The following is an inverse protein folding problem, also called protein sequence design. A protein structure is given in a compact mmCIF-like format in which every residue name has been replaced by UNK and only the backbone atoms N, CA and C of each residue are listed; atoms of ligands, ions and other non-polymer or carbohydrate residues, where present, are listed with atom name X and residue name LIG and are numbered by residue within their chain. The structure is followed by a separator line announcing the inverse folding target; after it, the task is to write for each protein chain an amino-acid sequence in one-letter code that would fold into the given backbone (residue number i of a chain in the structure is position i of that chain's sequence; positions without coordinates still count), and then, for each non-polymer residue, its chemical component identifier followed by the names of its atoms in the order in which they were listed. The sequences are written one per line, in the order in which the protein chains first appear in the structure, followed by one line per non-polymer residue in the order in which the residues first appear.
data_IF_078082013764
#
_entry.id   IF_078082013764
#
_cell.length_a   1.000
_cell.length_b   1.000
_cell.length_c   1.000
_cell.angle_alpha   90.00
_cell.angle_beta   90.00
_cell.angle_gamma   90.00
#
_symmetry.space_group_name_H-M   'P 1'
#
loop_
_entity.id
_entity.type
_entity.pdbx_description
1 polymer ?
#
# COMPACT_ATOMS: atom_id res chain seq x y z
N UNK A 1 -19.21 -19.58 -0.96
CA UNK A 1 -19.35 -18.37 -1.72
C UNK A 1 -17.62 -18.27 -2.57
N UNK A 2 -17.76 -17.72 -3.69
CA UNK A 2 -16.65 -17.48 -4.41
C UNK A 2 -16.59 -16.01 -4.07
N UNK A 3 -14.87 -15.03 -4.21
CA UNK A 3 -14.89 -13.49 -4.41
C UNK A 3 -16.13 -13.00 -4.83
N UNK A 4 -16.16 -12.89 -6.30
CA UNK A 4 -17.10 -12.25 -6.90
C UNK A 4 -18.90 -12.63 -6.31
N UNK A 5 -19.09 -13.50 -6.12
CA UNK A 5 -20.44 -13.64 -5.11
C UNK A 5 -20.58 -13.01 -4.06
N UNK A 6 -19.45 -12.85 -3.64
CA UNK A 6 -19.32 -12.12 -1.69
C UNK A 6 -19.42 -10.65 -1.97
N UNK A 7 -18.88 -10.10 -2.96
CA UNK A 7 -18.64 -8.71 -3.16
C UNK A 7 -19.20 -8.10 -4.34
N UNK A 8 -19.69 -8.89 -5.33
CA UNK A 8 -20.82 -8.38 -6.62
C UNK A 8 -19.44 -8.56 -7.99
N UNK A 9 -20.69 -8.34 -8.97
CA UNK A 9 -19.71 -8.71 -10.09
C UNK A 9 -18.97 -7.10 -10.12
N UNK A 10 -19.62 -6.20 -10.39
CA UNK A 10 -18.97 -4.72 -10.14
C UNK A 10 -18.06 -4.40 -9.77
N UNK A 11 -18.05 -4.69 -8.09
CA UNK A 11 -17.16 -4.16 -7.28
C UNK A 11 -15.69 -5.06 -7.56
N UNK A 12 -16.24 -6.35 -7.83
CA UNK A 12 -15.05 -7.28 -8.46
C UNK A 12 -13.85 -6.96 -9.16
N UNK A 13 -14.90 -6.35 -10.56
CA UNK A 13 -14.02 -5.77 -11.39
C UNK A 13 -13.37 -4.58 -11.09
N UNK A 14 -14.14 -3.68 -10.39
CA UNK A 14 -13.71 -2.31 -10.23
C UNK A 14 -11.80 -2.48 -9.00
N UNK A 15 -12.22 -3.14 -8.38
CA UNK A 15 -10.78 -4.05 -7.15
C UNK A 15 -9.90 -4.71 -8.37
N UNK A 16 -9.96 -5.11 -8.95
CA UNK A 16 -8.79 -5.40 -10.55
C UNK A 16 -8.54 -4.71 -11.36
N UNK A 17 -8.90 -3.72 -11.87
CA UNK A 17 -8.78 -2.34 -11.66
C UNK A 17 -8.43 -1.75 -11.20
N UNK A 18 -8.70 -1.12 -10.06
CA UNK A 18 -7.54 -0.68 -8.92
C UNK A 18 -6.30 -1.33 -8.70
N UNK A 19 -6.39 -2.73 -8.40
CA UNK A 19 -4.89 -3.46 -8.26
C UNK A 19 -4.26 -3.23 -9.12
N UNK A 20 -4.70 -3.17 -11.06
CA UNK A 20 -3.62 -3.17 -11.77
C UNK A 20 -3.13 -1.55 -11.80
N UNK A 21 -3.75 -1.10 -11.97
CA UNK A 21 -4.06 1.01 -12.13
C UNK A 21 -2.61 1.19 -11.09
N UNK A 22 -2.77 0.74 -9.74
CA UNK A 22 -2.11 0.80 -8.34
C UNK A 22 -0.17 0.13 -9.13
N UNK A 23 -0.42 -0.92 -9.27
CA UNK A 23 0.46 -1.61 -9.31
C UNK A 23 1.74 -0.71 -10.30
N UNK A 24 0.35 -0.74 -11.67
CA UNK A 24 1.28 0.31 -12.64
C UNK A 24 1.77 1.27 -11.98
N UNK A 25 1.51 2.15 -11.31
CA UNK A 25 1.70 3.21 -10.51
C UNK A 25 3.34 3.50 -9.90
N UNK A 26 3.15 1.95 -8.93
CA UNK A 26 3.97 1.76 -7.90
C UNK A 26 5.11 0.90 -9.24
N UNK A 27 5.32 0.23 -9.94
CA UNK A 27 6.15 0.31 -10.90
C UNK A 27 6.65 1.63 -11.21
N UNK A 28 6.18 2.75 -12.04
CA UNK A 28 6.54 3.77 -12.77
C UNK A 28 7.52 4.60 -11.39
N UNK A 29 6.98 4.83 -10.57
CA UNK A 29 7.57 5.73 -9.62
C UNK A 29 9.26 4.66 -9.13
N UNK A 30 8.99 3.46 -8.78
CA UNK A 30 10.26 2.51 -8.45
C UNK A 30 11.33 2.91 -9.35
N UNK A 31 10.63 2.53 -10.22
CA UNK A 31 11.92 2.46 -11.79
C UNK A 31 12.75 3.55 -12.08
N UNK A 32 11.41 4.63 -11.68
CA UNK A 32 12.00 6.05 -11.69
C UNK A 32 12.87 6.62 -11.04
N UNK A 33 12.77 6.10 -9.61
CA UNK A 33 13.82 6.24 -8.71
C UNK A 33 15.12 5.54 -8.93
N UNK A 34 14.64 4.60 -9.29
CA UNK A 34 16.21 3.42 -9.37
C UNK A 34 16.99 4.32 -10.63
N UNK A 35 16.47 4.55 -11.53
CA UNK A 35 16.69 5.61 -13.11
C UNK A 35 17.80 7.05 -12.63
N UNK A 36 16.89 7.63 -11.32
CA UNK A 36 17.58 8.04 -11.10
C UNK A 36 19.05 8.53 -10.22
N UNK A 37 18.55 7.24 -9.72
CA UNK A 37 19.82 7.17 -8.63
C UNK A 37 21.14 6.45 -9.07
N UNK A 38 20.92 5.30 -10.83
CA UNK A 38 22.19 4.90 -11.36
C UNK A 38 23.07 5.95 -11.63
N UNK A 39 22.45 7.68 -11.74
CA UNK A 39 23.02 8.27 -12.54
C UNK A 39 24.03 9.38 -12.03
N UNK A 40 24.36 9.14 -10.73
CA UNK A 40 24.93 10.57 -10.15
C UNK A 40 25.68 10.07 -8.86
N UNK A 41 26.57 9.88 -8.83
CA UNK A 41 28.09 9.76 -7.93
C UNK A 41 28.32 11.11 -7.20
N UNK A 42 28.11 12.17 -8.24
CA UNK A 42 28.38 13.48 -7.61
C UNK A 42 27.18 14.65 -7.71
N UNK A 43 27.53 15.66 -6.49
CA UNK A 43 26.42 16.79 -5.95
C UNK A 43 25.79 17.27 -6.99
N UNK A 44 24.20 17.84 -6.50
CA UNK A 44 23.24 19.03 -7.35
C UNK A 44 21.91 19.23 -6.42
N UNK A 45 21.38 19.90 -6.80
CA UNK A 45 20.27 20.65 -6.37
C UNK A 45 19.36 21.13 -7.33
N UNK A 46 18.27 21.50 -6.75
CA UNK A 46 16.88 21.30 -7.57
C UNK A 46 15.75 22.97 -7.58
N UNK A 47 15.60 22.77 -9.03
CA UNK A 47 14.62 24.50 -8.67
C UNK A 47 13.08 23.91 -9.26
N UNK A 48 12.48 24.48 -9.41
CA UNK A 48 10.55 24.74 -9.35
C UNK A 48 10.03 24.63 -10.33
N UNK A 49 10.03 25.35 -11.24
CA UNK A 49 9.54 25.41 -12.66
C UNK A 49 9.46 24.22 -13.71
N UNK A 50 8.20 23.97 -14.06
CA UNK A 50 8.31 23.33 -15.04
C UNK A 50 7.22 21.45 -15.19
N UNK A 51 5.99 21.65 -13.98
CA UNK A 51 5.46 20.76 -14.30
C UNK A 51 4.09 20.99 -14.88
N UNK A 52 3.47 21.11 -15.83
CA UNK A 52 2.53 21.74 -16.84
C UNK A 52 1.75 20.76 -17.90
N UNK A 53 2.00 19.50 -18.13
CA UNK A 53 1.58 18.89 -18.73
C UNK A 53 1.90 17.19 -18.36
N UNK A 54 0.90 16.62 -17.59
CA UNK A 54 0.75 15.33 -17.07
C UNK A 54 -0.36 14.87 -17.69
N UNK A 55 -0.68 13.54 -18.36
CA UNK A 55 -1.87 13.69 -19.13
C UNK A 55 -2.22 11.51 -18.52
N UNK A 56 -3.04 11.35 -18.01
CA UNK A 56 -3.15 10.13 -17.54
C UNK A 56 -4.06 9.81 -19.03
N UNK A 57 -3.41 8.48 -19.54
CA UNK A 57 -5.08 7.38 -20.52
C UNK A 57 -4.64 6.32 -20.12
N UNK A 58 -5.46 6.06 -19.37
CA UNK A 58 -5.99 4.89 -18.94
C UNK A 58 -7.35 4.20 -19.78
N UNK A 59 -7.12 3.76 -20.66
CA UNK A 59 -8.16 2.70 -21.71
C UNK A 59 -7.84 1.55 -21.51
N UNK A 60 -8.75 0.50 -20.73
CA UNK A 60 -8.70 -0.54 -20.20
C UNK A 60 -9.59 -0.68 -21.87
N UNK A 61 -9.94 -0.02 -22.28
CA UNK A 61 -10.42 0.00 -24.26
C UNK A 61 -9.45 -0.87 -25.14
N UNK A 62 -9.00 -1.97 -25.24
CA UNK A 62 -8.19 -3.16 -25.97
C UNK A 62 -8.00 -4.60 -25.79
N UNK A 63 -9.14 -5.17 -24.70
CA UNK A 63 -8.59 -6.61 -24.66
C UNK A 63 -10.29 -6.88 -24.76
N UNK A 64 -10.76 -7.79 -25.80
CA UNK A 64 -11.64 -8.99 -25.50
C UNK A 64 -11.53 -10.06 -24.57
N UNK A 65 -11.47 -9.37 -23.15
CA UNK A 65 -10.81 -10.16 -21.93
C UNK A 65 -12.08 -9.74 -20.96
N UNK A 66 -12.91 -10.32 -20.91
CA UNK A 66 -14.51 -10.35 -19.92
C UNK A 66 -14.03 -9.48 -19.11
N UNK A 67 -13.84 -8.17 -18.50
CA UNK A 67 -13.80 -8.30 -16.93
C UNK A 67 -14.37 -9.42 -15.96
N UNK A 68 -14.97 -10.29 -16.27
CA UNK A 68 -15.39 -11.50 -15.37
C UNK A 68 -14.05 -12.44 -15.60
N UNK A 69 -13.72 -12.14 -16.59
CA UNK A 69 -12.31 -13.27 -16.54
C UNK A 69 -11.06 -13.13 -15.75
N UNK A 70 -10.87 -11.86 -15.51
CA UNK A 70 -9.81 -11.00 -14.42
C UNK A 70 -9.59 -11.26 -13.22
N UNK A 71 -11.19 -11.28 -12.55
CA UNK A 71 -11.75 -11.83 -11.32
C UNK A 71 -11.19 -12.99 -10.90
N UNK A 72 -11.07 -14.20 -11.98
CA UNK A 72 -10.74 -15.30 -11.93
C UNK A 72 -9.13 -15.68 -12.29
N UNK A 73 -8.32 -14.99 -12.25
CA UNK A 73 -7.22 -15.37 -12.75
C UNK A 73 -6.43 -15.19 -11.27
N UNK A 74 -4.99 -16.12 -11.73
CA UNK A 74 -4.62 -15.98 -10.96
C UNK A 74 -3.25 -15.03 -10.55
N UNK A 75 -2.80 -14.68 -9.39
CA UNK A 75 -2.09 -13.66 -9.61
C UNK A 75 -0.79 -12.88 -11.02
N UNK A 76 0.20 -14.11 -11.08
CA UNK A 76 0.76 -14.31 -11.95
C UNK A 76 0.74 -14.12 -13.72
N UNK A 77 -1.23 -14.72 -13.58
CA UNK A 77 -1.70 -14.25 -14.94
C UNK A 77 -2.05 -13.00 -15.22
N UNK A 78 -2.81 -12.07 -14.00
CA UNK A 78 -2.82 -10.83 -13.53
C UNK A 78 -1.44 -9.99 -14.51
N UNK A 79 -0.47 -10.50 -13.52
CA UNK A 79 0.69 -9.53 -14.13
C UNK A 79 1.32 -9.70 -15.42
N UNK A 80 1.01 -10.67 -16.12
CA UNK A 80 0.89 -10.81 -17.43
C UNK A 80 0.29 -10.14 -18.28
N UNK A 81 -1.22 -9.96 -18.15
CA UNK A 81 -1.89 -9.42 -18.46
C UNK A 81 -0.72 -7.67 -18.28
N UNK A 82 -0.99 -7.48 -17.23
CA UNK A 82 -0.39 -5.77 -17.08
C UNK A 82 1.29 -5.66 -17.91
N UNK A 83 1.43 -6.60 -17.99
CA UNK A 83 3.23 -6.71 -18.70
C UNK A 83 2.78 -6.99 -19.79
N UNK A 84 2.04 -7.66 -20.99
CA UNK A 84 1.66 -7.45 -22.06
C UNK A 84 0.81 -6.33 -22.98
N UNK A 85 0.50 -5.79 -21.98
CA UNK A 85 -0.27 -4.39 -22.03
C UNK A 85 -0.21 -3.17 -22.26
N UNK A 86 1.64 -3.21 -21.92
CA UNK A 86 1.95 -1.95 -22.08
C UNK A 86 1.21 -0.70 -21.23
N UNK A 87 0.53 -0.67 -20.25
CA UNK A 87 -0.06 0.72 -19.95
C UNK A 87 1.24 1.62 -19.81
N UNK A 88 0.72 2.65 -20.70
CA UNK A 88 1.62 3.90 -20.77
C UNK A 88 1.54 4.55 -19.67
N UNK A 89 1.76 4.58 -18.74
CA UNK A 89 1.93 5.80 -17.84
C UNK A 89 3.42 6.79 -18.03
N UNK A 90 2.80 7.47 -18.98
CA UNK A 90 3.85 8.51 -19.42
C UNK A 90 3.54 9.77 -18.56
N UNK A 91 4.43 9.43 -17.81
CA UNK A 91 4.78 10.50 -16.68
C UNK A 91 6.02 11.19 -17.42
N UNK A 92 6.12 12.14 -18.15
CA UNK A 92 7.48 13.50 -18.17
C UNK A 92 7.83 13.57 -17.41
N UNK A 93 8.23 13.03 -15.94
CA UNK A 93 8.92 13.77 -14.87
C UNK A 93 10.26 14.16 -15.09
N UNK A 94 10.37 15.19 -15.61
CA UNK A 94 11.80 15.94 -16.08
C UNK A 94 12.35 16.42 -14.73
N UNK A 95 12.89 15.23 -13.62
CA UNK A 95 13.53 15.42 -12.62
C UNK A 95 14.40 14.36 -12.11
N UNK A 96 15.22 15.13 -11.25
CA UNK A 96 16.33 13.97 -10.36
C UNK A 96 16.43 13.65 -9.15
N UNK A 97 16.17 13.16 -7.99
CA UNK A 97 15.72 13.35 -6.93
C UNK A 97 17.05 12.72 -6.03
N UNK A 98 17.23 13.64 -4.94
CA UNK A 98 18.68 13.48 -3.94
C UNK A 98 18.38 12.51 -2.84
N UNK A 99 19.05 11.91 -2.30
CA UNK A 99 19.05 10.63 -0.88
C UNK A 99 17.67 11.83 0.18
N UNK A 100 18.10 12.86 0.48
CA UNK A 100 17.78 14.07 1.65
C UNK A 100 16.09 14.45 1.15
N UNK A 101 16.34 14.41 -0.52
CA UNK A 101 14.88 14.59 -1.19
C UNK A 101 14.37 13.94 -1.18
N UNK A 102 14.75 12.40 -1.18
CA UNK A 102 14.18 11.25 -1.45
C UNK A 102 13.13 11.20 0.04
N UNK A 103 13.48 11.13 1.01
CA UNK A 103 12.61 11.04 2.21
C UNK A 103 11.66 12.17 2.68
N UNK A 104 12.20 13.53 1.61
CA UNK A 104 11.45 15.05 1.97
C UNK A 104 10.59 14.43 0.60
N UNK A 105 10.23 13.92 -0.42
CA UNK A 105 10.00 13.48 -1.54
C UNK A 105 8.78 12.65 -1.40
N UNK A 106 9.12 11.35 -0.61
CA UNK A 106 8.27 10.78 -0.42
C UNK A 106 7.27 11.09 1.09
N UNK A 107 7.59 12.07 1.61
CA UNK A 107 6.95 12.33 2.53
C UNK A 107 6.27 13.98 1.89
N UNK A 108 6.89 14.42 0.63
CA UNK A 108 6.41 15.41 -0.19
C UNK A 108 5.82 15.34 -1.45
N UNK A 109 5.92 14.46 -2.36
CA UNK A 109 4.97 13.71 -3.56
C UNK A 109 4.05 12.63 -2.87
N UNK A 110 4.36 12.00 -2.06
CA UNK A 110 2.94 10.69 -1.84
C UNK A 110 2.53 11.69 -0.64
N UNK A 111 2.83 12.82 0.34
CA UNK A 111 1.77 13.03 1.34
C UNK A 111 1.64 14.56 1.18
N UNK A 112 2.92 15.04 0.39
CA UNK A 112 2.81 16.37 0.25
C UNK A 112 2.23 17.04 -1.07
N UNK A 113 1.56 18.12 -0.93
CA UNK A 113 0.43 18.94 -1.79
C UNK A 113 1.17 20.09 -2.78
N UNK A 114 1.78 19.00 -3.57
CA UNK A 114 2.21 19.27 -4.73
C UNK A 114 0.77 19.16 -5.61
N UNK A 115 1.27 19.96 -7.34
CA UNK A 115 0.16 19.99 -8.34
C UNK A 115 0.12 18.30 -9.19
N UNK A 116 1.01 17.42 -8.73
CA UNK A 116 0.82 16.26 -9.09
C UNK A 116 0.36 15.45 -8.18
N UNK A 117 0.55 15.55 -6.90
CA UNK A 117 -0.70 14.78 -5.82
C UNK A 117 -2.06 15.54 -5.83
N UNK A 118 -2.17 16.52 -6.53
CA UNK A 118 -3.58 17.18 -6.57
C UNK A 118 -4.18 16.23 -7.79
N UNK A 119 -3.59 15.86 -8.63
CA UNK A 119 -4.08 14.70 -10.08
C UNK A 119 -4.40 13.88 -9.94
N UNK A 120 -3.71 13.18 -8.78
CA UNK A 120 -3.06 11.50 -8.55
C UNK A 120 -4.67 11.44 -7.42
N UNK A 121 -4.39 12.45 -6.39
CA UNK A 121 -5.59 12.39 -5.37
C UNK A 121 -7.55 12.52 -6.24
N UNK A 122 -7.29 13.40 -7.25
CA UNK A 122 -8.82 13.65 -8.35
C UNK A 122 -9.00 11.91 -9.01
N UNK A 123 -7.78 11.59 -9.40
CA UNK A 123 -7.83 10.21 -10.81
C UNK A 123 -8.76 9.35 -9.70
N UNK A 124 -7.47 9.15 -8.35
CA UNK A 124 -7.97 8.01 -7.07
C UNK A 124 -9.99 8.24 -6.88
N UNK A 125 -9.70 9.60 -6.68
CA UNK A 125 -10.99 9.69 -6.22
C UNK A 125 -12.33 9.46 -7.40
N UNK A 126 -11.83 9.89 -8.13
CA UNK A 126 -13.19 9.85 -9.16
C UNK A 126 -13.18 8.51 -10.04
N UNK A 127 -12.52 7.48 -9.61
CA UNK A 127 -12.25 6.27 -10.29
C UNK A 127 -12.83 5.03 -9.06
N UNK A 128 -12.09 4.95 -7.66
CA UNK A 128 -12.11 4.11 -6.81
C UNK A 128 -12.34 5.08 -5.52
N UNK A 129 -12.72 6.28 -5.79
CA UNK A 129 -13.97 6.99 -4.41
C UNK A 129 -14.86 6.13 -4.15
N UNK A 130 -15.94 5.50 -4.69
CA UNK A 130 -17.04 5.22 -4.59
C UNK A 130 -16.73 3.70 -3.48
N UNK A 131 -15.76 2.65 -4.23
CA UNK A 131 -15.28 1.66 -3.25
C UNK A 131 -15.07 1.71 -2.26
N UNK A 132 -14.46 2.92 -1.41
CA UNK A 132 -14.27 3.31 -0.23
C UNK A 132 -15.60 4.04 0.60
N UNK A 133 -16.49 3.99 -0.26
CA UNK A 133 -18.23 4.42 0.53
C UNK A 133 -18.97 2.67 0.42
N UNK A 134 -17.98 1.80 -0.48
CA UNK A 134 -19.26 0.39 -0.77
C UNK A 134 -19.47 0.43 0.93
N UNK A 135 -20.79 -0.31 1.76
CA UNK A 135 -20.83 -0.94 2.61
C UNK A 135 -20.79 -2.45 2.58
N UNK A 136 -21.38 -3.29 1.43
CA UNK A 136 -21.18 -4.32 1.26
C UNK A 136 -19.77 -4.61 1.38
N UNK A 137 -18.96 -4.42 0.33
CA UNK A 137 -17.53 -4.56 0.16
C UNK A 137 -16.92 -4.66 1.74
N UNK A 138 -17.17 -3.15 2.85
CA UNK A 138 -16.45 -3.35 3.95
C UNK A 138 -17.03 -4.61 4.75
N UNK A 139 -18.40 -4.49 4.59
CA UNK A 139 -18.79 -5.91 5.53
C UNK A 139 -17.93 -6.91 5.06
N UNK A 140 -18.13 -7.24 3.88
CA UNK A 140 -17.00 -8.77 3.45
C UNK A 140 -15.74 -8.57 4.10
N UNK A 141 -15.66 -7.40 3.47
CA UNK A 141 -13.84 -7.43 3.95
C UNK A 141 -13.54 -7.58 5.36
N UNK A 142 -14.34 -6.86 6.03
CA UNK A 142 -14.77 -7.11 7.83
C UNK A 142 -14.59 -8.62 8.10
N UNK A 143 -15.24 -9.31 7.73
CA UNK A 143 -15.25 -10.82 8.12
C UNK A 143 -13.93 -11.62 7.79
N UNK A 144 -13.29 -10.65 7.35
CA UNK A 144 -11.66 -11.13 7.27
C UNK A 144 -11.16 -11.92 8.75
N UNK A 145 -11.20 -12.92 9.36
CA UNK A 145 -10.82 -13.53 10.57
C UNK A 145 -9.21 -14.32 9.87
N UNK A 146 -8.20 -13.66 10.95
CA UNK A 146 -7.19 -14.53 10.77
C UNK A 146 -6.90 -15.90 11.64
N UNK A 147 -7.35 -16.92 11.19
CA UNK A 147 -7.41 -18.16 12.11
C UNK A 147 -6.12 -18.38 12.07
N UNK A 148 -5.46 -18.16 13.23
CA UNK A 148 -3.83 -18.47 13.65
C UNK A 148 -3.92 -20.46 13.43
N UNK A 149 -3.32 -20.60 12.18
CA UNK A 149 -2.52 -21.80 11.76
C UNK A 149 -1.40 -21.20 11.02
N UNK A 150 -0.50 -22.02 11.31
CA UNK A 150 0.37 -22.43 12.41
C UNK A 150 1.91 -22.04 12.29
N UNK A 151 2.63 -22.66 13.63
CA UNK A 151 4.24 -22.63 13.70
C UNK A 151 4.69 -23.52 12.57
N UNK A 152 5.82 -23.45 11.35
CA UNK A 152 6.03 -23.90 10.65
C UNK A 152 6.93 -25.07 11.52
N UNK A 153 5.63 -26.32 12.21
CA UNK A 153 6.35 -27.69 12.75
C UNK A 153 6.11 -28.38 11.46
N UNK A 154 7.34 -28.94 11.00
CA UNK A 154 7.14 -30.33 9.43
C UNK A 154 6.86 -31.13 11.31
N UNK A 155 5.49 -31.70 11.46
CA UNK A 155 5.27 -32.59 11.88
C UNK A 155 3.28 -33.33 11.38
N UNK A 156 3.35 -34.19 11.20
CA UNK A 156 2.28 -34.92 10.58
C UNK A 156 1.28 -34.95 11.70
N UNK A 157 0.05 -34.56 11.79
CA UNK A 157 -1.04 -35.19 12.41
C UNK A 157 -1.95 -34.30 12.27
N UNK A 158 -3.76 -35.71 12.01
CA UNK A 158 -4.40 -35.06 11.32
C UNK A 158 -5.95 -34.15 12.51
N UNK A 159 -6.27 -33.93 11.58
CA UNK A 159 -8.03 -33.07 12.04
C UNK A 159 -8.12 -33.20 13.63
N UNK A 160 -9.02 -31.64 13.43
CA UNK A 160 -10.66 -31.25 14.34
C UNK A 160 -11.10 -30.21 13.42
N UNK A 161 -12.32 -30.65 13.55
CA UNK A 161 -13.18 -30.02 12.81
C UNK A 161 -13.41 -28.67 13.49
N UNK A 162 -12.91 -27.54 12.46
CA UNK A 162 -13.97 -26.33 13.46
C UNK A 162 -14.07 -25.26 11.61
N UNK A 163 -15.36 -25.19 11.09
CA UNK A 163 -15.63 -24.76 10.11
C UNK A 163 -15.60 -22.89 10.53
N UNK A 164 -15.00 -22.31 10.07
CA UNK A 164 -14.49 -20.68 10.18
C UNK A 164 -14.13 -20.30 8.93
N UNK A 165 -14.29 -20.70 7.58
CA UNK A 165 -13.88 -20.52 6.76
C UNK A 165 -14.70 -18.10 6.87
N UNK A 166 -13.70 -17.20 6.49
CA UNK A 166 -14.06 -16.45 4.79
C UNK A 166 -12.83 -15.87 4.69
N UNK A 167 -11.67 -15.55 4.19
CA UNK A 167 -11.59 -15.19 2.94
C UNK A 167 -10.40 -15.23 2.51
N UNK A 168 -9.45 -16.76 2.97
CA UNK A 168 -8.16 -16.92 2.73
C UNK A 168 -8.44 -17.78 1.08
N UNK A 169 -9.53 -17.73 0.78
CA UNK A 169 -9.80 -17.66 -0.76
C UNK A 169 -10.17 -16.50 -1.77
N UNK A 170 -9.68 -15.87 -1.18
CA UNK A 170 -10.05 -15.23 -2.22
C UNK A 170 -8.60 -15.07 -2.89
N UNK A 171 -8.63 -14.33 -4.28
CA UNK A 171 -7.29 -14.40 -4.92
C UNK A 171 -6.33 -13.17 -4.06
N UNK A 172 -5.08 -13.46 -4.26
CA UNK A 172 -4.35 -12.78 -3.34
C UNK A 172 -4.41 -11.03 -3.94
N UNK A 173 -4.44 -10.72 -5.33
CA UNK A 173 -4.75 -9.44 -5.93
C UNK A 173 -5.81 -8.65 -5.34
N UNK A 174 -7.26 -9.81 -5.26
CA UNK A 174 -7.95 -9.13 -4.57
C UNK A 174 -7.90 -8.74 -2.94
N UNK A 175 -7.31 -9.75 -2.30
CA UNK A 175 -6.74 -9.36 -0.96
C UNK A 175 -5.77 -8.06 -0.88
N UNK A 176 -5.18 -7.75 -1.84
CA UNK A 176 -4.34 -6.71 -2.24
C UNK A 176 -4.97 -5.37 -2.87
N UNK A 177 -5.95 -5.15 -3.27
CA UNK A 177 -6.65 -4.31 -3.71
C UNK A 177 -7.15 -3.88 -2.59
N UNK A 178 -8.22 -4.69 -1.48
CA UNK A 178 -8.70 -4.57 -0.18
C UNK A 178 -7.67 -3.31 0.55
N UNK A 179 -6.17 -4.10 0.84
CA UNK A 179 -5.03 -3.24 1.47
C UNK A 179 -4.91 -1.68 0.56
N UNK A 180 -5.04 -1.67 -0.71
CA UNK A 180 -5.06 -0.48 -1.46
C UNK A 180 -6.22 0.35 -1.20
N UNK A 181 -7.57 0.03 -1.21
CA UNK A 181 -8.90 0.48 -1.00
C UNK A 181 -8.76 0.96 0.04
N UNK A 182 -8.65 0.61 1.40
CA UNK A 182 -8.55 0.71 2.56
C UNK A 182 -7.62 1.35 3.52
N UNK A 183 -6.28 1.49 3.20
CA UNK A 183 -5.36 2.00 3.39
C UNK A 183 -4.89 3.34 2.51
N UNK A 184 -4.85 3.18 1.07
CA UNK A 184 -4.15 4.11 0.63
C UNK A 184 -4.89 5.12 -0.29
N UNK A 185 -6.17 4.87 -0.69
CA UNK A 185 -7.11 5.59 -1.65
C UNK A 185 -7.37 6.81 -0.49
N UNK A 186 -7.93 6.30 0.85
CA UNK A 186 -8.29 7.34 1.91
C UNK A 186 -7.59 7.91 2.15
N UNK A 187 -6.02 8.12 2.24
CA UNK A 187 -4.99 8.73 2.52
C UNK A 187 -5.17 9.96 1.43
N UNK A 188 -5.41 9.66 0.26
CA UNK A 188 -5.15 10.61 -0.83
C UNK A 188 -6.50 11.32 -0.97
N UNK A 189 -7.84 11.17 -1.08
CA UNK A 189 -8.69 11.14 -0.66
C UNK A 189 -9.34 12.03 0.14
N UNK A 190 -9.27 11.45 1.10
CA UNK A 190 -9.35 12.37 2.16
C UNK A 190 -8.18 13.13 2.93
N UNK A 191 -7.72 13.70 1.97
CA UNK A 191 -6.03 14.20 2.95
C UNK A 191 -6.50 15.58 3.87
N UNK A 192 -5.95 15.04 5.19
CA UNK A 192 -6.15 16.58 5.94
C UNK A 192 -7.97 16.04 6.87
N UNK A 193 -8.33 15.20 6.36
CA UNK A 193 -9.46 14.85 7.08
C UNK A 193 -9.53 13.37 7.74
N UNK A 194 -10.32 13.59 8.52
CA UNK A 194 -9.98 11.92 10.20
C UNK A 194 -10.78 10.56 8.74
N UNK A 195 -11.21 11.02 7.83
CA UNK A 195 -11.46 9.38 7.22
C UNK A 195 -10.40 9.25 6.17
N UNK A 196 -9.81 9.89 6.54
CA UNK A 196 -8.22 9.02 5.90
C UNK A 196 -7.50 7.92 6.58
N UNK A 197 -8.27 8.01 7.96
CA UNK A 197 -7.78 6.58 8.71
C UNK A 197 -9.06 5.66 8.66
N UNK A 198 -10.25 5.96 8.86
CA UNK A 198 -11.51 5.17 9.60
C UNK A 198 -11.55 3.52 8.81
N UNK A 199 -11.02 3.12 7.98
CA UNK A 199 -10.73 2.15 7.12
C UNK A 199 -9.23 1.39 7.78
N UNK A 200 -8.53 1.95 8.52
CA UNK A 200 -7.19 1.29 8.64
C UNK A 200 -7.32 -0.24 9.25
N UNK A 201 -8.00 -0.12 10.22
CA UNK A 201 -8.24 -1.48 10.51
C UNK A 201 -8.67 -2.61 9.51
N UNK A 202 -9.73 -2.63 8.37
CA UNK A 202 -9.53 -3.96 7.48
C UNK A 202 -8.67 -3.43 6.98
N UNK A 203 -7.67 -2.44 6.12
CA UNK A 203 -6.50 -3.43 5.81
C UNK A 203 -5.54 -3.67 6.51
N UNK A 204 -5.52 -3.68 7.32
CA UNK A 204 -4.69 -4.48 8.52
C UNK A 204 -4.41 -5.96 8.99
N UNK A 205 -5.82 -6.04 8.81
CA UNK A 205 -6.41 -7.47 8.74
C UNK A 205 -5.77 -8.34 7.52
N UNK A 206 -6.20 -7.57 6.86
CA UNK A 206 -5.92 -8.21 5.54
C UNK A 206 -4.14 -8.52 5.46
N UNK A 207 -3.19 -7.28 5.78
CA UNK A 207 -1.78 -7.31 5.94
C UNK A 207 -1.61 -8.13 7.08
N UNK A 208 -1.74 -7.97 8.05
CA UNK A 208 -1.28 -9.43 9.31
C UNK A 208 -2.20 -10.63 8.75
N UNK A 209 -2.70 -10.84 7.59
CA UNK A 209 -3.25 -12.32 6.97
C UNK A 209 -2.16 -13.10 6.02
N UNK A 210 -1.27 -12.01 5.58
CA UNK A 210 -0.13 -12.05 4.49
C UNK A 210 0.85 -12.18 5.19
N UNK A 211 1.17 -11.48 6.43
CA UNK A 211 2.19 -11.39 7.33
C UNK A 211 2.11 -13.17 8.16
N UNK A 212 1.24 -14.06 8.50
CA UNK A 212 1.16 -14.73 9.53
C UNK A 212 0.92 -15.91 9.09
N UNK A 213 0.50 -15.71 7.59
CA UNK A 213 0.42 -16.80 6.97
C UNK A 213 1.88 -17.27 6.02
N UNK A 214 2.74 -16.30 5.73
CA UNK A 214 3.62 -16.53 4.93
C UNK A 214 3.80 -16.12 3.26
N UNK A 215 2.40 -16.04 3.33
CA UNK A 215 2.22 -15.89 1.71
C UNK A 215 2.84 -14.32 1.42
N UNK A 216 3.12 -13.61 2.18
CA UNK A 216 3.82 -12.22 2.20
C UNK A 216 5.36 -12.36 1.17
N UNK A 217 5.91 -13.80 1.29
CA UNK A 217 7.01 -13.86 0.40
C UNK A 217 6.80 -14.58 -0.32
N UNK A 218 6.29 -14.72 -1.05
CA UNK A 218 5.88 -15.07 -2.19
C UNK A 218 5.84 -14.21 -3.11
N UNK A 219 5.80 -12.82 -2.48
CA UNK A 219 5.50 -11.75 -3.45
C UNK A 219 6.53 -11.18 -3.65
N UNK A 220 6.72 -10.86 -5.03
CA UNK A 220 7.76 -9.77 -5.81
C UNK A 220 7.64 -8.01 -4.17
N UNK A 221 8.86 -7.60 -4.52
CA UNK A 221 9.13 -6.54 -3.26
C UNK A 221 8.02 -5.17 -3.31
N UNK A 222 7.83 -4.68 -4.78
CA UNK A 222 6.64 -3.82 -4.09
C UNK A 222 5.86 -3.96 -3.63
N UNK A 223 5.14 -5.44 -4.31
CA UNK A 223 3.29 -5.68 -2.91
C UNK A 223 4.00 -6.23 -1.91
N UNK A 224 5.01 -6.41 -1.10
CA UNK A 224 5.23 -6.56 0.07
C UNK A 224 5.06 -5.46 0.57
N UNK A 225 6.22 -4.48 0.14
CA UNK A 225 6.23 -2.86 0.82
C UNK A 225 4.64 -2.22 0.96
N UNK A 226 3.59 -2.32 -0.05
CA UNK A 226 2.58 -2.05 0.05
C UNK A 226 1.46 -2.83 0.95
N UNK A 227 2.18 -3.86 1.35
CA UNK A 227 1.58 -4.89 3.00
C UNK A 227 1.75 -4.14 3.65
N UNK A 228 3.66 -3.98 4.28
CA UNK A 228 4.01 -3.32 5.11
C UNK A 228 3.96 -2.15 5.97
N UNK A 229 3.73 -1.19 4.31
CA UNK A 229 3.35 0.20 4.82
C UNK A 229 2.28 0.33 5.56
N UNK A 230 0.94 -0.61 4.95
CA UNK A 230 -0.38 -0.61 5.74
C UNK A 230 -0.25 -0.86 7.23
N UNK A 231 0.93 -1.87 7.54
CA UNK A 231 1.15 -2.33 8.64
C UNK A 231 1.93 -1.35 9.65
N UNK A 232 2.99 -0.26 8.71
CA UNK A 232 3.55 0.99 9.71
C UNK A 232 2.26 1.62 9.96
N UNK A 233 1.01 1.64 9.78
CA UNK A 233 0.14 2.85 9.93
C UNK A 233 -0.69 2.29 11.23
N UNK A 234 -0.34 1.26 11.93
CA UNK A 234 -0.87 0.72 12.97
C UNK A 234 -0.65 1.28 14.42
N UNK A 235 -1.89 2.04 14.99
CA UNK A 235 -1.18 2.49 16.45
C UNK A 235 -0.86 1.59 17.50
N UNK A 236 -1.08 0.39 17.22
CA UNK A 236 -0.50 -0.84 17.92
C UNK A 236 0.84 -0.97 17.94
N UNK A 237 1.14 -1.32 19.56
CA UNK A 237 2.87 -1.88 19.62
C UNK A 237 3.10 -2.90 19.20
N UNK A 238 2.17 -4.11 19.54
CA UNK A 238 2.55 -5.51 19.37
C UNK A 238 2.53 -5.76 17.65
N UNK A 239 1.71 -5.02 16.60
CA UNK A 239 1.65 -4.66 15.56
C UNK A 239 3.04 -3.96 14.80
N UNK A 240 3.93 -3.19 14.93
CA UNK A 240 4.81 -2.51 15.04
C UNK A 240 5.90 -3.40 15.35
N UNK A 241 5.94 -4.31 16.37
CA UNK A 241 7.13 -5.60 16.93
C UNK A 241 7.15 -6.62 15.85
N UNK A 242 5.62 -7.06 15.32
CA UNK A 242 5.76 -8.27 14.56
C UNK A 242 6.13 -7.60 12.86
N UNK A 243 5.91 -6.38 12.85
CA UNK A 243 6.50 -5.92 11.46
C UNK A 243 8.20 -5.61 11.57
N UNK A 244 9.19 -5.45 13.20
CA UNK A 244 10.01 -4.80 12.49
C UNK A 244 10.91 -6.18 13.13
N UNK A 245 9.97 -7.29 13.48
CA UNK A 245 10.93 -8.33 13.71
C UNK A 245 11.01 -8.87 11.96
N UNK A 246 9.72 -9.01 11.41
CA UNK A 246 9.60 -9.29 9.66
C UNK A 246 10.97 -8.39 9.11
N UNK A 247 10.78 -7.46 9.44
CA UNK A 247 11.73 -6.65 8.43
C UNK A 247 13.55 -6.75 8.94
N UNK A 248 13.76 -7.16 10.02
CA UNK A 248 14.99 -7.18 10.57
C UNK A 248 15.28 -9.17 10.40
N UNK A 249 14.77 -9.82 10.51
CA UNK A 249 14.64 -11.56 9.70
C UNK A 249 15.07 -11.31 8.35
N UNK A 250 14.24 -10.57 7.67
CA UNK A 250 13.97 -10.99 5.97
C UNK A 250 14.84 -9.91 5.56
N UNK A 251 16.35 -10.29 4.98
CA UNK A 251 16.81 -9.97 4.04
C UNK A 251 16.43 -9.59 3.22
N UNK A 252 15.91 -7.88 2.33
CA UNK A 252 15.89 -7.78 1.26
C UNK A 252 17.19 -8.10 0.27
N UNK A 253 16.86 -9.02 -0.23
CA UNK A 253 18.65 -9.52 -1.26
C UNK A 253 19.05 -8.80 -1.86
N UNK A 254 20.38 -8.50 -1.83
CA UNK A 254 21.34 -7.91 -2.70
C UNK A 254 20.98 -8.16 -4.50
N UNK A 255 20.33 -9.06 -4.44
CA UNK A 255 19.83 -9.25 -5.75
C UNK A 255 18.18 -8.03 -6.15
N UNK A 256 17.50 -7.48 -5.41
CA UNK A 256 17.01 -6.22 -5.19
C UNK A 256 17.85 -5.26 -5.57
N UNK A 257 18.78 -5.17 -6.10
CA UNK A 257 19.57 -3.75 -6.13
C UNK A 257 18.72 -2.56 -6.44
N UNK A 258 17.73 -2.69 -7.21
CA UNK A 258 16.67 -1.63 -7.63
C UNK A 258 15.85 -1.52 -7.24
N UNK A 259 15.73 -1.76 -5.73
CA UNK A 259 15.01 -1.77 -4.64
C UNK A 259 15.72 -1.12 -2.80
N UNK A 260 17.25 -1.21 -3.49
CA UNK A 260 17.71 -0.82 -1.96
C UNK A 260 17.44 0.36 -1.08
N UNK A 261 17.10 1.06 -2.32
CA UNK A 261 16.37 2.97 -1.61
C UNK A 261 15.39 2.85 -0.81
N UNK A 262 13.95 1.84 -1.68
CA UNK A 262 12.72 1.60 -1.51
C UNK A 262 12.70 0.94 0.10
N UNK A 263 13.87 -0.07 0.17
CA UNK A 263 13.73 -1.20 1.22
C UNK A 263 14.82 -0.33 2.25
N UNK A 264 15.32 0.16 2.03
CA UNK A 264 15.73 1.37 3.56
C UNK A 264 15.09 2.08 3.61
N UNK A 265 14.19 3.13 2.94
CA UNK A 265 13.12 3.86 3.26
C UNK A 265 12.25 3.33 4.48
N UNK A 266 11.61 1.58 3.83
CA UNK A 266 10.50 1.35 4.70
C UNK A 266 11.16 0.75 6.02
N UNK A 267 12.43 0.78 5.90
CA UNK A 267 12.87 0.25 7.76
C UNK A 267 13.00 1.56 8.51
N UNK A 268 13.74 2.70 7.91
CA UNK A 268 13.63 3.63 8.64
C UNK A 268 12.59 4.60 8.61
N UNK A 269 11.00 4.31 8.06
CA UNK A 269 9.73 3.92 8.39
C UNK A 269 9.36 3.51 9.64
N UNK A 270 9.74 2.18 9.49
CA UNK A 270 9.00 1.14 10.35
C UNK A 270 9.80 1.68 11.52
N UNK A 271 11.09 1.75 11.98
CA UNK A 271 11.68 1.71 13.22
C UNK A 271 10.99 3.77 13.47
N UNK A 272 10.83 4.53 12.84
CA UNK A 272 10.40 5.80 12.99
C UNK A 272 8.69 5.68 13.93
N UNK A 273 8.19 4.64 13.43
CA UNK A 273 7.08 4.20 13.65
C UNK A 273 6.83 3.86 14.75
N UNK A 274 7.70 2.79 15.10
CA UNK A 274 7.58 2.13 16.38
C UNK A 274 8.30 2.90 17.15
N UNK A 275 8.92 3.74 17.44
CA UNK A 275 9.32 4.15 18.42
C UNK A 275 8.58 5.31 18.77
N UNK A 276 7.50 6.29 17.86
CA UNK A 276 6.39 7.07 18.46
C UNK A 276 5.53 5.82 18.63
N UNK A 277 5.28 5.02 18.62
CA UNK A 277 3.97 4.25 19.43
C UNK A 277 4.70 3.61 20.44
N UNK A 278 5.89 3.17 20.67
CA UNK A 278 6.73 3.13 22.05
C UNK A 278 6.69 4.27 22.93
N UNK A 279 6.76 5.45 22.37
CA UNK A 279 7.00 6.71 23.29
C UNK A 279 5.43 7.09 23.96
N UNK A 280 4.38 7.41 22.62
CA UNK A 280 3.43 7.81 22.91
C UNK A 280 1.75 7.09 22.69
N UNK A 281 2.22 5.55 22.17
CA UNK A 281 1.15 4.72 22.24
C UNK A 281 0.15 5.04 20.66
N UNK A 282 0.60 6.08 20.05
CA UNK A 282 -0.25 6.53 19.19
C UNK A 282 1.10 7.79 18.21
N UNK A 283 0.31 8.06 17.33
CA UNK A 283 0.89 8.79 16.16
C UNK A 283 0.35 10.47 16.96
N UNK A 284 1.04 11.02 17.44
CA UNK A 284 0.46 12.80 17.99
C UNK A 284 0.05 13.69 16.76
N UNK A 285 0.80 13.15 15.42
CA UNK A 285 0.32 13.87 14.64
C UNK A 285 -0.93 13.70 13.75
N UNK A 286 -1.77 12.62 13.93
CA UNK A 286 -3.23 12.40 13.87
C UNK A 286 -3.86 13.06 15.12
N UNK A 287 -3.41 13.54 16.48
CA UNK A 287 -4.05 13.84 17.38
C UNK A 287 -5.21 15.00 17.25
N UNK A 288 -4.95 16.40 16.21
CA UNK A 288 -5.55 17.67 15.93
C UNK A 288 -7.21 16.52 15.04
N UNK A 289 -6.57 16.17 13.94
CA UNK A 289 -7.37 15.46 12.95
C UNK A 289 -8.74 14.43 13.84
N UNK A 290 -7.91 13.79 14.33
CA UNK A 290 -8.83 12.72 15.26
C UNK A 290 -9.68 13.25 16.31
N UNK A 291 -9.54 14.87 16.74
CA UNK A 291 -10.37 15.24 17.58
C UNK A 291 -9.45 14.80 19.10
N UNK A 292 -8.46 13.83 19.09
CA UNK A 292 -7.38 14.18 20.44
C UNK A 292 -6.52 14.79 21.03
N UNK A 293 -6.81 15.11 22.35
CA UNK A 293 -6.19 16.20 23.18
C UNK A 293 -4.66 15.84 23.33
N UNK A 294 -3.59 16.54 22.71
CA UNK A 294 -2.36 15.96 22.70
C UNK A 294 -1.67 16.55 24.03
N UNK A 295 -0.92 15.46 24.73
CA UNK A 295 -0.21 15.70 26.10
C UNK A 295 0.79 16.38 26.30
N UNK A 296 1.44 17.28 27.17
CA UNK A 296 2.61 17.87 27.31
C UNK A 296 3.65 17.60 26.08
N UNK A 297 3.95 16.19 26.53
CA UNK A 297 5.43 15.50 25.46
C UNK A 297 4.63 15.40 24.16
N UNK A 298 3.79 15.07 23.71
CA UNK A 298 3.26 15.13 22.22
C UNK A 298 2.91 16.29 21.77
N UNK A 299 2.79 17.29 22.75
CA UNK A 299 3.06 19.40 21.81
C UNK A 299 4.49 19.04 22.09
N UNK A 300 5.11 18.92 23.06
CA UNK A 300 6.61 19.65 22.75
C UNK A 300 7.42 18.17 21.67
N UNK A 301 6.98 17.15 21.24
CA UNK A 301 7.50 16.58 20.49
C UNK A 301 6.97 16.95 19.10
N UNK A 302 6.16 17.39 18.76
CA UNK A 302 5.48 18.47 17.54
C UNK A 302 5.66 19.62 16.85
N UNK A 303 6.25 20.11 18.25
CA UNK A 303 7.20 21.51 18.14
C UNK A 303 8.55 21.21 17.40
N UNK A 304 9.12 20.05 17.87
CA UNK A 304 10.43 19.67 17.28
C UNK A 304 10.36 19.43 15.78
N UNK A 305 8.66 18.60 15.15
CA UNK A 305 9.09 18.56 14.15
C UNK A 305 8.44 19.39 13.11
N UNK A 306 8.26 20.70 13.33
CA UNK A 306 7.72 21.71 12.57
C UNK A 306 8.87 22.98 12.57
#
# INVERSE_FOLDING_TARGET
MSFVEEVGEEVAEKLAELFCWWYDFILHVVQQLSREWKGKESNFKISYKEMTNVSFKYNMIQYHLDSRSLCSLPLNSLLCCIQRYKFHFSIKLGFIVIQEEIENCWRGKWFAKEHLTAMIDEELNQKFGGLIKNENLKQSCSKFIITKRSRFSFSNRRKSHDRKMTNHNWPIWARMACIIVFDQVPRNVYRGDKRAYETDSIALNFALGFLRSGEINTLPFHFRATILIAMCHSETLQVQQELGEYISSHHFSAYETSYSLVSKALKDIQKNHEERIKQFERFPERNHILGRQSTQKEQAYLKELY
#
